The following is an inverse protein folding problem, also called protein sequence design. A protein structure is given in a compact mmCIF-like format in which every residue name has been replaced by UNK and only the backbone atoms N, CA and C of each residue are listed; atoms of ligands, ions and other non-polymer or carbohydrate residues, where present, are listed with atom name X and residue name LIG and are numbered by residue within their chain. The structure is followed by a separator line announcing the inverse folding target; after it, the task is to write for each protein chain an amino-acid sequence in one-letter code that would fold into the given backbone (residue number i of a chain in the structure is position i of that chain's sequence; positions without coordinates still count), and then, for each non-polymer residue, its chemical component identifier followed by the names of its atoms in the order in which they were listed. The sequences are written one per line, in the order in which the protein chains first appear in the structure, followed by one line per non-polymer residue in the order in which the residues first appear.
data_IF_206546183418
#
_entry.id   IF_206546183418
#
_cell.length_a   1.000
_cell.length_b   1.000
_cell.length_c   1.000
_cell.angle_alpha   90.00
_cell.angle_beta   90.00
_cell.angle_gamma   90.00
#
_symmetry.space_group_name_H-M   'P 1'
#
loop_
_entity.id
_entity.type
_entity.pdbx_description
1 polymer ?
#
# COMPACT_ATOMS: atom_id res chain seq x y z
N UNK A 1 39.71 13.62 -46.25
CA UNK A 1 39.99 12.74 -45.58
C UNK A 1 39.10 12.33 -44.23
N UNK A 2 38.01 11.34 -44.92
CA UNK A 2 37.47 11.11 -43.66
C UNK A 2 35.87 11.95 -43.48
N UNK A 3 35.07 11.65 -43.90
CA UNK A 3 33.40 11.80 -42.83
C UNK A 3 33.28 11.82 -41.45
N UNK A 4 32.51 12.49 -40.77
CA UNK A 4 31.35 12.35 -39.67
C UNK A 4 30.62 13.33 -39.87
N UNK A 5 29.55 12.16 -39.61
CA UNK A 5 28.11 12.79 -39.26
C UNK A 5 27.85 12.99 -38.17
N UNK A 6 27.52 14.51 -38.04
CA UNK A 6 27.15 14.30 -36.49
C UNK A 6 25.65 14.20 -35.88
N UNK A 7 25.63 12.68 -35.59
CA UNK A 7 24.05 12.61 -35.34
C UNK A 7 23.97 13.25 -33.77
N UNK A 8 23.25 14.58 -33.67
CA UNK A 8 22.69 14.82 -32.21
C UNK A 8 21.87 13.14 -31.76
N UNK A 9 22.22 12.34 -31.18
CA UNK A 9 20.90 11.97 -29.82
C UNK A 9 20.61 12.51 -29.18
N UNK A 10 19.27 12.71 -29.48
CA UNK A 10 19.06 13.11 -27.93
C UNK A 10 18.18 12.13 -27.25
N UNK A 11 18.91 11.90 -26.20
CA UNK A 11 18.53 10.40 -25.55
C UNK A 11 17.26 11.31 -24.91
N UNK A 12 16.06 11.22 -25.26
CA UNK A 12 14.59 11.34 -24.38
C UNK A 12 14.52 10.40 -23.78
N UNK A 13 14.26 10.46 -21.90
CA UNK A 13 13.99 9.78 -20.91
C UNK A 13 12.76 9.41 -21.61
N UNK A 14 12.16 8.25 -22.11
CA UNK A 14 11.15 7.93 -22.09
C UNK A 14 11.13 6.81 -20.84
N UNK A 15 11.37 7.03 -19.36
CA UNK A 15 10.63 6.41 -18.98
C UNK A 15 8.95 5.93 -18.69
N UNK A 16 8.36 5.14 -19.62
CA UNK A 16 7.13 4.43 -19.48
C UNK A 16 6.32 4.90 -18.26
N UNK A 17 5.65 6.00 -18.22
CA UNK A 17 4.40 6.59 -17.84
C UNK A 17 3.37 6.16 -18.96
N UNK A 18 3.29 4.76 -18.93
CA UNK A 18 2.04 4.09 -19.95
C UNK A 18 0.81 4.78 -18.93
N UNK A 19 0.37 5.83 -18.97
CA UNK A 19 -1.01 6.22 -18.88
C UNK A 19 -1.86 5.16 -19.41
N UNK A 20 -2.83 4.38 -19.42
CA UNK A 20 -3.83 4.19 -20.13
C UNK A 20 -4.67 5.28 -20.37
N UNK A 21 -4.79 4.79 -22.08
CA UNK A 21 -5.87 6.43 -22.55
C UNK A 21 -7.12 5.55 -22.18
N UNK A 22 -7.46 6.89 -21.37
CA UNK A 22 -8.63 7.51 -20.73
C UNK A 22 -9.84 7.45 -22.06
N UNK A 23 -10.68 6.07 -22.11
CA UNK A 23 -11.76 6.56 -23.52
C UNK A 23 -12.63 7.35 -22.31
N UNK A 24 -13.21 8.06 -22.46
CA UNK A 24 -14.68 9.06 -22.39
C UNK A 24 -15.38 8.11 -22.91
N UNK A 25 -16.70 7.58 -21.79
CA UNK A 25 -17.99 7.54 -22.46
C UNK A 25 -18.22 8.79 -22.93
N UNK A 26 -18.76 8.85 -24.24
CA UNK A 26 -18.95 9.54 -25.00
C UNK A 26 -20.63 9.95 -24.99
N UNK A 27 -21.05 9.28 -24.25
CA UNK A 27 -22.45 9.13 -23.83
C UNK A 27 -22.85 9.68 -22.41
N UNK A 28 -21.76 10.50 -21.96
CA UNK A 28 -22.24 11.18 -20.74
C UNK A 28 -23.23 12.62 -20.75
N UNK A 29 -24.43 12.09 -20.50
CA UNK A 29 -25.64 13.29 -20.67
C UNK A 29 -26.42 13.18 -19.75
N UNK A 30 -26.38 12.32 -18.82
CA UNK A 30 -27.12 12.09 -17.04
C UNK A 30 -26.78 12.47 -16.17
N UNK A 31 -27.39 12.63 -15.41
CA UNK A 31 -27.10 13.32 -14.28
C UNK A 31 -26.28 13.36 -13.29
N UNK A 32 -25.47 12.29 -13.17
CA UNK A 32 -24.08 12.10 -12.92
C UNK A 32 -23.38 11.33 -14.04
N UNK A 33 -21.56 11.49 -13.89
CA UNK A 33 -21.13 10.92 -15.09
C UNK A 33 -19.71 10.44 -14.22
N UNK A 34 -19.18 9.16 -14.20
CA UNK A 34 -18.14 8.48 -13.50
C UNK A 34 -17.13 8.42 -14.70
N UNK A 35 -15.84 8.55 -14.01
CA UNK A 35 -14.46 8.86 -15.18
C UNK A 35 -13.55 7.74 -14.08
N UNK A 36 -12.77 6.50 -14.57
CA UNK A 36 -11.79 6.19 -13.94
C UNK A 36 -10.53 6.51 -14.23
N UNK A 37 -9.76 7.12 -13.70
CA UNK A 37 -8.76 8.50 -14.25
C UNK A 37 -7.07 7.42 -13.75
N UNK A 38 -6.86 6.16 -12.49
CA UNK A 38 -5.93 5.65 -12.24
C UNK A 38 -5.87 4.71 -11.67
N UNK A 39 -5.40 3.85 -12.12
CA UNK A 39 -4.74 2.24 -11.45
C UNK A 39 -3.33 2.59 -11.02
N UNK A 40 -3.32 2.42 -9.56
CA UNK A 40 -1.84 2.36 -8.54
C UNK A 40 -2.24 1.47 -7.83
N UNK A 41 -0.72 1.51 -7.09
CA UNK A 41 -0.42 0.30 -5.84
C UNK A 41 -0.30 1.24 -4.57
N UNK A 42 -1.06 1.27 -3.46
CA UNK A 42 -0.78 1.43 -2.49
C UNK A 42 -0.82 0.69 -1.48
N UNK A 43 0.19 0.46 -0.64
CA UNK A 43 0.39 -0.81 0.27
C UNK A 43 0.33 -2.21 -0.30
N UNK A 44 0.31 -2.58 -1.68
CA UNK A 44 0.46 -4.08 -2.41
C UNK A 44 -0.73 -4.27 -2.83
N UNK A 45 -2.10 -3.20 -2.66
CA UNK A 45 -3.26 -2.96 -3.13
C UNK A 45 -3.44 -2.60 -4.07
N UNK A 46 -4.01 -2.69 -5.46
CA UNK A 46 -4.71 -2.14 -6.32
C UNK A 46 -5.90 -1.38 -6.54
N UNK A 47 -5.58 -0.03 -5.94
CA UNK A 47 -6.48 1.11 -6.20
C UNK A 47 -6.66 1.34 -7.13
N UNK A 48 -8.26 1.59 -7.56
CA UNK A 48 -8.74 2.25 -8.68
C UNK A 48 -9.48 3.56 -8.27
N UNK A 49 -8.15 4.87 -8.58
CA UNK A 49 -9.32 5.94 -8.73
C UNK A 49 -10.07 6.63 -9.53
N UNK A 50 -11.42 6.21 -9.12
CA UNK A 50 -12.86 6.88 -9.93
C UNK A 50 -13.17 8.22 -9.79
N UNK A 51 -12.66 9.29 -10.15
CA UNK A 51 -14.18 10.54 -10.70
C UNK A 51 -15.02 10.53 -11.00
N UNK A 52 -15.78 10.87 -9.96
CA UNK A 52 -17.21 11.40 -10.31
C UNK A 52 -17.34 12.97 -10.19
N UNK A 53 -18.91 13.18 -11.34
CA UNK A 53 -18.89 14.39 -11.32
C UNK A 53 -20.83 14.37 -11.34
N UNK A 54 -21.21 15.24 -10.46
CA UNK A 54 -22.34 15.58 -10.25
C UNK A 54 -22.82 16.34 -10.95
N UNK A 55 -23.62 16.40 -11.99
CA UNK A 55 -24.09 17.20 -12.88
C UNK A 55 -25.63 17.62 -12.21
N UNK A 56 -26.00 16.68 -11.31
CA UNK A 56 -27.35 17.30 -10.96
C UNK A 56 -28.02 17.67 -10.04
N UNK A 57 -28.99 18.82 -9.99
CA UNK A 57 -29.37 19.40 -9.06
C UNK A 57 -29.46 19.02 -7.31
N UNK A 58 -29.49 17.58 -7.22
CA UNK A 58 -29.71 17.08 -5.84
C UNK A 58 -28.06 16.28 -5.53
N UNK A 59 -28.23 16.42 -4.00
CA UNK A 59 -27.11 15.67 -3.90
C UNK A 59 -27.28 13.79 -4.34
N UNK A 60 -25.82 13.45 -4.34
CA UNK A 60 -25.75 11.79 -4.96
C UNK A 60 -24.71 10.89 -4.72
N UNK A 61 -24.98 10.34 -4.02
CA UNK A 61 -24.11 9.66 -2.90
C UNK A 61 -24.27 8.07 -3.58
N UNK A 62 -22.64 7.28 -3.21
CA UNK A 62 -22.93 6.11 -3.90
C UNK A 62 -23.42 5.21 -2.62
N UNK A 63 -24.17 4.01 -3.57
CA UNK A 63 -24.60 2.91 -2.30
C UNK A 63 -23.80 2.07 -1.29
N UNK A 64 -24.29 1.25 -0.89
CA UNK A 64 -23.48 0.20 -0.33
C UNK A 64 -22.51 -0.66 -0.34
N UNK A 65 -22.57 -0.48 -1.60
CA UNK A 65 -21.96 -1.84 -2.36
C UNK A 65 -21.23 -1.52 -3.64
N UNK A 66 -20.42 -1.93 -4.20
CA UNK A 66 -19.85 -2.00 -5.68
C UNK A 66 -19.97 -3.48 -6.14
N UNK A 67 -19.88 -3.88 -7.51
CA UNK A 67 -19.61 -5.03 -8.04
C UNK A 67 -18.58 -4.61 -9.37
N UNK A 68 -17.30 -5.34 -9.17
CA UNK A 68 -16.41 -5.88 -10.27
C UNK A 68 -17.16 -6.78 -11.17
N UNK A 69 -17.13 -6.36 -12.24
CA UNK A 69 -17.51 -7.32 -13.45
C UNK A 69 -16.15 -7.37 -14.54
N UNK A 70 -15.98 -8.28 -15.22
CA UNK A 70 -15.53 -8.76 -16.37
C UNK A 70 -15.87 -9.12 -17.66
N UNK A 71 -15.60 -8.74 -18.61
CA UNK A 71 -16.08 -9.33 -19.76
C UNK A 71 -15.61 -10.22 -20.46
N UNK A 72 -16.39 -11.20 -20.42
CA UNK A 72 -16.05 -12.62 -21.11
C UNK A 72 -17.11 -13.03 -21.87
N UNK A 73 -16.19 -13.26 -23.85
CA UNK A 73 -17.27 -13.66 -24.51
C UNK A 73 -18.43 -12.52 -24.90
N UNK A 74 -17.93 -11.69 -24.59
CA UNK A 74 -18.76 -10.42 -24.88
C UNK A 74 -20.13 -10.19 -23.62
N UNK A 75 -20.20 -10.90 -22.87
CA UNK A 75 -21.18 -10.74 -21.46
C UNK A 75 -20.44 -10.34 -20.41
N UNK A 76 -20.47 -9.67 -19.49
CA UNK A 76 -20.38 -9.14 -18.62
C UNK A 76 -20.81 -10.38 -17.50
N UNK A 77 -19.44 -10.51 -17.09
CA UNK A 77 -19.31 -11.60 -15.37
C UNK A 77 -18.97 -10.82 -14.01
N UNK A 78 -20.23 -10.84 -13.11
CA UNK A 78 -19.79 -10.28 -11.88
C UNK A 78 -18.85 -11.16 -11.36
N UNK A 79 -17.69 -10.70 -10.86
CA UNK A 79 -16.31 -11.32 -10.00
C UNK A 79 -16.36 -11.25 -8.89
N UNK A 80 -16.48 -10.04 -8.78
CA UNK A 80 -16.98 -9.49 -7.57
C UNK A 80 -17.85 -8.52 -7.09
N UNK A 81 -18.33 -8.64 -5.33
CA UNK A 81 -19.68 -7.71 -5.13
C UNK A 81 -19.08 -7.44 -3.83
N UNK A 82 -19.02 -5.95 -3.16
CA UNK A 82 -18.16 -5.89 -2.12
C UNK A 82 -18.58 -4.82 -1.42
N UNK A 83 -19.48 -4.88 0.22
CA UNK A 83 -19.45 -3.28 0.75
C UNK A 83 -18.92 -2.47 0.55
N UNK A 84 -19.27 -1.32 0.15
CA UNK A 84 -18.54 0.18 -0.02
C UNK A 84 -18.15 0.61 1.76
N UNK A 85 -17.06 0.27 2.30
CA UNK A 85 -16.86 0.53 4.01
C UNK A 85 -16.21 2.26 3.79
N UNK A 86 -16.78 2.32 5.03
CA UNK A 86 -16.79 4.18 5.61
C UNK A 86 -15.21 4.76 5.04
N UNK A 87 -14.14 3.55 5.27
CA UNK A 87 -12.38 4.18 4.94
C UNK A 87 -12.38 4.12 3.57
N UNK A 88 -13.02 3.79 2.26
CA UNK A 88 -13.21 3.69 1.00
C UNK A 88 -13.00 5.39 0.86
N UNK A 89 -13.43 5.92 1.37
CA UNK A 89 -13.56 7.35 0.98
C UNK A 89 -14.93 7.65 0.05
N UNK A 90 -15.59 6.75 -0.05
CA UNK A 90 -16.58 6.83 -0.84
C UNK A 90 -18.38 6.92 -0.14
N UNK A 91 -18.35 7.02 1.24
CA UNK A 91 -19.85 7.55 2.20
C UNK A 91 -20.03 9.12 1.80
N UNK A 92 -19.29 9.65 0.57
CA UNK A 92 -20.10 11.03 0.83
C UNK A 92 -20.86 11.48 -0.19
N UNK A 93 -21.93 12.04 0.65
CA UNK A 93 -22.96 12.61 -0.84
C UNK A 93 -22.51 13.57 -1.60
N UNK A 94 -22.20 13.78 -3.20
CA UNK A 94 -21.71 14.58 -4.00
C UNK A 94 -22.73 16.05 -3.80
N UNK A 95 -22.12 16.51 -3.47
CA UNK A 95 -22.30 17.89 -3.69
C UNK A 95 -23.10 18.33 -5.14
N UNK A 96 -24.29 19.00 -5.23
CA UNK A 96 -24.66 19.32 -6.64
C UNK A 96 -23.56 19.92 -7.24
N UNK A 97 -23.36 20.02 -8.81
CA UNK A 97 -22.43 20.45 -9.44
C UNK A 97 -20.72 20.18 -8.91
N UNK A 98 -20.72 19.28 -8.48
CA UNK A 98 -19.27 19.02 -7.72
C UNK A 98 -18.17 17.77 -8.68
N UNK A 99 -17.52 17.74 -8.02
CA UNK A 99 -16.88 16.53 -9.00
C UNK A 99 -15.87 16.10 -7.67
N UNK A 100 -15.82 14.65 -7.30
CA UNK A 100 -15.46 14.03 -6.35
C UNK A 100 -14.55 12.60 -6.92
N UNK A 101 -13.37 12.39 -5.63
CA UNK A 101 -12.63 11.31 -6.15
C UNK A 101 -12.32 10.46 -5.34
N UNK A 102 -13.19 9.33 -5.21
CA UNK A 102 -13.36 7.84 -4.77
C UNK A 102 -12.37 7.09 -4.75
N UNK A 103 -11.65 6.28 -3.98
CA UNK A 103 -10.96 5.46 -4.06
C UNK A 103 -11.66 3.85 -3.88
N UNK A 104 -11.38 3.02 -4.60
CA UNK A 104 -12.15 1.20 -5.30
C UNK A 104 -10.89 0.76 -4.51
N UNK A 105 -10.61 0.22 -3.75
CA UNK A 105 -9.54 -0.77 -3.23
C UNK A 105 -9.90 -2.08 -3.47
N UNK A 106 -9.40 -2.63 -4.41
CA UNK A 106 -9.48 -3.88 -5.16
C UNK A 106 -8.94 -5.41 -3.67
N UNK A 107 -8.87 -4.71 -2.78
CA UNK A 107 -8.03 -5.93 -1.54
C UNK A 107 -8.05 -7.30 -1.83
N UNK A 108 -8.65 -8.40 -2.66
CA UNK A 108 -8.89 -9.67 -2.50
C UNK A 108 -8.27 -10.10 -3.92
N UNK A 109 -7.99 -9.11 -4.42
CA UNK A 109 -7.62 -10.06 -5.98
C UNK A 109 -5.83 -9.97 -5.54
N UNK A 110 -5.80 -11.17 -4.82
CA UNK A 110 -4.15 -11.22 -4.64
C UNK A 110 -3.45 -11.71 -5.79
N UNK A 111 -3.80 -12.22 -6.30
CA UNK A 111 -3.10 -12.53 -7.88
C UNK A 111 -3.62 -11.65 -9.31
N UNK A 112 -4.32 -10.62 -8.53
CA UNK A 112 -4.70 -9.23 -9.25
C UNK A 112 -5.61 -9.32 -10.23
N UNK A 113 -5.83 -8.40 -11.33
CA UNK A 113 -6.84 -8.77 -12.26
C UNK A 113 -5.69 -9.05 -13.25
N UNK A 114 -6.56 -10.15 -13.77
CA UNK A 114 -6.35 -10.82 -15.41
C UNK A 114 -6.35 -9.85 -16.12
N UNK A 115 -5.73 -10.06 -17.46
CA UNK A 115 -5.72 -8.86 -18.78
C UNK A 115 -7.38 -9.12 -19.04
N UNK A 116 -8.25 -8.11 -19.35
CA UNK A 116 -9.28 -7.40 -19.91
C UNK A 116 -10.30 -6.43 -19.52
N UNK A 117 -11.25 -6.41 -20.06
CA UNK A 117 -11.91 -5.39 -20.14
C UNK A 117 -12.92 -5.76 -18.19
N UNK A 118 -12.71 -4.58 -17.25
CA UNK A 118 -13.71 -4.45 -16.61
C UNK A 118 -14.60 -3.68 -16.40
N UNK A 119 -15.39 -3.70 -15.23
CA UNK A 119 -16.51 -2.64 -15.09
C UNK A 119 -16.69 -2.37 -13.54
N UNK A 120 -16.48 -1.53 -12.86
CA UNK A 120 -17.13 -1.08 -11.36
C UNK A 120 -18.54 -0.78 -12.00
N UNK A 121 -19.11 -1.42 -11.07
CA UNK A 121 -21.37 -1.24 -10.96
C UNK A 121 -21.44 -1.03 -9.31
N UNK A 122 -21.86 0.30 -9.50
CA UNK A 122 -22.33 0.64 -7.93
C UNK A 122 -23.89 1.30 -8.01
N UNK A 123 -24.23 1.13 -7.43
CA UNK A 123 -25.79 2.16 -7.09
C UNK A 123 -25.49 3.44 -7.05
N UNK A 124 -26.26 4.47 -6.97
CA UNK A 124 -26.28 5.77 -6.18
C UNK A 124 -27.68 5.93 -5.88
N UNK A 125 -27.63 6.56 -4.51
CA UNK A 125 -28.42 7.17 -3.61
C UNK A 125 -29.12 8.98 -4.25
N UNK A 126 -29.62 9.28 -4.48
CA UNK A 126 -30.13 10.85 -5.09
C UNK A 126 -30.46 11.25 -3.51
N UNK A 127 -30.26 11.80 -3.11
CA UNK A 127 -31.31 12.59 -1.61
C UNK A 127 -31.94 13.61 -2.47
N UNK A 128 -33.25 13.28 -2.75
CA UNK A 128 -34.40 13.72 -3.06
C UNK A 128 -34.71 14.48 -1.34
N UNK A 129 -35.75 15.84 -1.70
CA UNK A 129 -36.10 16.26 -0.29
C UNK A 129 -37.46 15.37 0.44
N UNK A 130 -37.86 14.30 -0.63
CA UNK A 130 -38.75 13.56 -0.22
C UNK A 130 -38.15 12.19 0.23
N UNK A 131 -37.08 12.02 0.47
CA UNK A 131 -36.24 10.42 0.99
C UNK A 131 -36.40 9.42 -0.58
N UNK A 132 -36.69 9.48 -1.63
CA UNK A 132 -36.88 8.70 -2.39
C UNK A 132 -35.36 7.95 -3.24
N UNK A 133 -34.88 6.94 -3.31
CA UNK A 133 -34.09 6.51 -3.77
C UNK A 133 -34.21 5.86 -5.48
N UNK A 134 -33.45 6.26 -6.33
CA UNK A 134 -33.17 5.75 -7.70
C UNK A 134 -32.07 5.45 -8.34
N UNK A 135 -31.93 3.91 -8.60
CA UNK A 135 -30.99 3.73 -10.26
C UNK A 135 -29.51 3.67 -10.10
N UNK A 136 -28.93 2.49 -10.44
CA UNK A 136 -27.98 1.97 -10.63
C UNK A 136 -26.98 2.64 -11.73
N UNK A 137 -25.97 2.80 -11.07
CA UNK A 137 -24.45 3.62 -12.12
C UNK A 137 -23.77 2.29 -12.93
N UNK A 138 -22.96 1.99 -13.68
CA UNK A 138 -22.16 1.61 -14.50
C UNK A 138 -20.70 2.70 -14.70
N UNK A 139 -20.17 2.18 -14.44
CA UNK A 139 -18.31 2.35 -15.11
C UNK A 139 -17.47 1.65 -15.49
N UNK A 140 -17.01 1.74 -16.73
CA UNK A 140 -16.29 1.16 -17.59
C UNK A 140 -15.01 1.51 -17.38
N UNK A 141 -14.07 0.64 -16.98
CA UNK A 141 -12.53 0.76 -17.39
C UNK A 141 -11.72 -0.72 -18.33
N UNK A 142 -10.72 -0.24 -18.79
CA UNK A 142 -9.97 -1.63 -19.54
C UNK A 142 -9.24 -1.40 -18.86
N UNK A 143 -8.54 -2.56 -18.17
CA UNK A 143 -7.35 -2.92 -17.70
C UNK A 143 -6.64 -3.66 -18.61
N UNK A 144 -5.46 -2.77 -18.81
CA UNK A 144 -4.48 -3.23 -19.86
C UNK A 144 -3.45 -3.79 -19.63
N UNK A 145 -3.61 -4.10 -18.16
CA UNK A 145 -2.72 -5.11 -17.42
C UNK A 145 -2.72 -6.57 -18.24
N UNK A 146 -1.41 -7.51 -18.89
CA UNK A 146 -1.30 -8.25 -19.48
C UNK A 146 -1.25 -9.44 -18.47
N UNK A 147 -2.41 -9.51 -17.97
CA UNK A 147 -2.65 -10.67 -16.66
C UNK A 147 -1.25 -9.46 -15.74
N UNK A 148 -1.64 -9.28 -14.23
CA UNK A 148 -0.76 -9.73 -13.26
C UNK A 148 -0.55 -10.66 -13.53
N UNK A 149 0.94 -10.75 -13.50
CA UNK A 149 1.96 -12.17 -13.15
C UNK A 149 1.32 -12.17 -12.59
N UNK A 150 1.33 -13.26 -11.51
CA UNK A 150 1.46 -14.05 -10.33
C UNK A 150 2.59 -13.51 -10.16
N UNK A 151 3.49 -12.41 -9.38
CA UNK A 151 4.36 -12.08 -9.55
C UNK A 151 5.00 -13.37 -8.30
N UNK A 152 5.47 -14.48 -9.57
CA UNK A 152 6.33 -15.16 -9.18
C UNK A 152 7.73 -14.43 -9.53
N UNK A 153 8.22 -14.11 -7.66
CA UNK A 153 9.62 -13.73 -7.42
C UNK A 153 10.27 -12.82 -8.00
N UNK A 154 9.57 -12.93 -9.62
CA UNK A 154 11.02 -12.27 -10.51
C UNK A 154 11.09 -10.78 -10.46
N UNK A 155 9.97 -9.87 -10.34
CA UNK A 155 9.95 -8.46 -9.91
C UNK A 155 9.19 -7.64 -9.21
N UNK A 156 8.72 -8.39 -8.19
CA UNK A 156 8.14 -7.72 -6.93
C UNK A 156 9.11 -6.25 -6.25
N UNK A 157 10.13 -6.57 -6.75
CA UNK A 157 11.26 -5.30 -6.56
C UNK A 157 10.65 -3.56 -7.47
N UNK A 158 9.93 -4.20 -8.02
CA UNK A 158 10.10 -2.56 -9.14
C UNK A 158 9.03 -2.19 -8.53
N UNK A 159 8.55 -2.71 -7.51
CA UNK A 159 6.77 -2.04 -6.65
C UNK A 159 7.08 -1.78 -5.57
N UNK A 160 8.12 -1.94 -5.62
CA UNK A 160 8.92 -1.25 -3.66
C UNK A 160 8.97 -0.12 -3.79
N UNK A 161 7.71 0.78 -2.70
CA UNK A 161 8.21 2.09 -2.22
C UNK A 161 9.33 2.41 -1.72
N UNK A 162 10.39 3.53 -1.59
CA UNK A 162 11.64 4.13 -0.80
C UNK A 162 10.98 3.76 0.51
N UNK A 163 12.39 3.24 1.61
CA UNK A 163 12.03 3.07 2.68
C UNK A 163 11.97 4.78 3.36
N UNK A 164 10.32 4.49 3.66
CA UNK A 164 10.99 6.53 4.95
C UNK A 164 11.39 6.10 5.95
N UNK A 165 12.44 6.82 6.50
CA UNK A 165 12.85 7.11 8.24
C UNK A 165 12.12 8.33 8.20
N UNK A 166 10.88 7.44 9.11
CA UNK A 166 10.06 8.55 10.03
C UNK A 166 10.26 9.42 11.51
N UNK A 167 10.99 8.46 12.04
CA UNK A 167 11.34 8.94 13.35
C UNK A 167 12.88 8.73 13.24
N UNK A 168 14.03 9.57 14.05
CA UNK A 168 15.26 9.82 14.17
C UNK A 168 15.46 8.13 14.90
N UNK A 169 17.04 7.55 14.84
CA UNK A 169 17.85 6.99 15.16
C UNK A 169 18.21 7.57 16.70
N UNK A 170 18.22 6.54 17.87
CA UNK A 170 18.57 6.94 18.86
C UNK A 170 20.39 6.77 19.10
N UNK A 171 20.96 7.39 19.86
CA UNK A 171 21.89 6.85 19.99
C UNK A 171 22.20 6.36 21.53
N UNK A 172 22.78 5.45 21.78
CA UNK A 172 22.34 3.92 23.10
C UNK A 172 21.40 3.49 22.84
N UNK A 173 20.56 3.00 21.62
CA UNK A 173 19.49 2.28 21.76
C UNK A 173 20.12 1.22 19.98
N UNK A 174 20.91 0.12 20.14
CA UNK A 174 20.70 -0.43 18.36
C UNK A 174 20.33 -1.67 18.52
N UNK A 175 20.24 -2.44 17.55
CA UNK A 175 19.43 -3.90 17.26
C UNK A 175 20.75 -4.61 16.34
N UNK A 176 21.23 -6.01 17.23
CA UNK A 176 22.04 -6.64 16.52
C UNK A 176 21.43 -7.87 15.94
N UNK A 177 21.49 -8.02 14.81
CA UNK A 177 21.10 -9.52 14.31
C UNK A 177 22.04 -10.85 14.42
N UNK A 178 21.03 -11.85 15.62
CA UNK A 178 22.20 -12.89 15.63
C UNK A 178 23.18 -13.68 14.72
N UNK A 179 22.94 -13.52 13.46
CA UNK A 179 23.40 -14.07 11.92
C UNK A 179 23.48 -12.57 11.49
N UNK A 180 24.40 -12.85 10.61
CA UNK A 180 24.75 -11.53 9.95
C UNK A 180 24.00 -12.25 8.67
N UNK A 181 24.11 -13.43 8.57
CA UNK A 181 23.86 -14.58 7.10
C UNK A 181 22.85 -15.24 7.19
N UNK A 182 21.26 -15.38 6.23
CA UNK A 182 20.67 -16.62 6.58
C UNK A 182 19.93 -16.69 5.03
N UNK A 183 19.71 -18.17 4.98
CA UNK A 183 19.71 -18.98 4.00
C UNK A 183 18.44 -17.94 2.95
N UNK A 184 18.53 -17.89 1.84
CA UNK A 184 16.84 -18.13 0.77
C UNK A 184 15.71 -18.66 1.76
N UNK A 185 14.53 -18.43 2.06
CA UNK A 185 13.53 -18.47 2.57
C UNK A 185 13.32 -18.48 3.58
N UNK A 186 14.31 -17.57 4.50
CA UNK A 186 14.03 -17.56 5.81
C UNK A 186 12.88 -16.68 6.68
N UNK A 187 12.30 -17.33 7.53
CA UNK A 187 10.92 -17.65 8.10
C UNK A 187 11.10 -16.62 9.47
N UNK A 188 12.24 -16.63 10.13
CA UNK A 188 12.70 -16.11 11.43
C UNK A 188 13.73 -16.01 11.20
N UNK A 189 14.00 -14.15 11.72
CA UNK A 189 15.12 -13.47 11.82
C UNK A 189 15.43 -13.32 13.69
N UNK A 190 16.49 -13.39 14.36
CA UNK A 190 16.29 -13.25 15.62
C UNK A 190 17.65 -12.31 15.68
N UNK A 191 17.23 -11.10 16.93
CA UNK A 191 18.03 -10.04 16.72
C UNK A 191 17.76 -10.04 18.87
N UNK A 192 18.90 -8.90 18.83
CA UNK A 192 19.53 -8.31 20.44
C UNK A 192 19.42 -7.12 20.18
N UNK A 193 18.41 -6.49 20.99
CA UNK A 193 17.94 -4.72 21.24
C UNK A 193 18.76 -5.11 22.34
N UNK A 194 19.74 -3.81 22.28
CA UNK A 194 19.97 -2.99 23.06
C UNK A 194 20.09 -1.89 23.90
N UNK A 195 19.71 -1.65 25.11
CA UNK A 195 18.81 -0.03 25.48
C UNK A 195 20.69 0.22 26.57
N UNK A 196 21.55 0.90 26.18
CA UNK A 196 22.49 1.52 27.04
C UNK A 196 21.95 3.13 27.61
N UNK A 197 20.78 3.56 27.75
CA UNK A 197 20.45 4.85 27.89
C UNK A 197 19.86 4.52 29.27
N UNK A 198 19.96 5.06 30.41
CA UNK A 198 19.68 4.91 31.78
C UNK A 198 17.77 5.47 32.11
N UNK A 199 17.28 5.58 30.89
CA UNK A 199 15.94 5.30 30.66
C UNK A 199 15.35 3.91 30.31
N UNK A 200 13.70 3.75 30.61
CA UNK A 200 13.03 2.70 30.21
C UNK A 200 12.63 3.14 28.49
N UNK A 201 12.75 2.01 28.12
CA UNK A 201 11.56 1.99 26.80
C UNK A 201 10.75 0.87 26.76
N UNK A 202 9.60 1.10 25.71
CA UNK A 202 8.93 0.22 25.60
C UNK A 202 9.09 -0.10 23.44
N UNK A 203 9.28 -1.69 23.30
CA UNK A 203 9.53 -2.21 21.83
C UNK A 203 8.21 -2.82 21.27
N UNK A 204 7.90 -2.42 20.50
CA UNK A 204 6.36 -3.29 19.84
C UNK A 204 6.87 -4.80 19.23
N UNK A 205 5.80 -5.61 18.84
CA UNK A 205 5.81 -6.87 18.15
C UNK A 205 6.01 -6.23 16.67
N UNK A 206 5.45 -4.90 16.45
CA UNK A 206 5.45 -4.63 14.74
C UNK A 206 6.77 -3.97 14.23
N UNK A 207 6.60 -4.76 13.43
CA UNK A 207 7.86 -4.57 12.16
C UNK A 207 7.68 -4.45 10.98
N UNK A 208 8.39 -3.63 10.12
CA UNK A 208 8.63 -3.68 8.62
C UNK A 208 10.08 -4.49 7.99
N UNK A 209 10.10 -5.31 7.04
CA UNK A 209 11.68 -5.41 6.50
C UNK A 209 11.84 -4.39 5.22
N UNK A 210 12.77 -4.46 4.64
CA UNK A 210 13.50 -3.74 3.68
C UNK A 210 14.76 -4.11 3.49
N UNK A 211 14.34 -3.81 1.77
CA UNK A 211 15.50 -4.41 1.28
C UNK A 211 16.57 -3.56 0.63
N UNK A 212 17.78 -3.73 0.53
CA UNK A 212 19.01 -2.71 -0.32
C UNK A 212 18.75 -2.96 -1.77
N UNK A 213 18.52 -2.09 -2.61
CA UNK A 213 18.12 -2.17 -4.47
C UNK A 213 18.91 -1.22 -4.85
N UNK A 214 19.89 -1.20 -5.80
CA UNK A 214 20.48 0.12 -6.61
C UNK A 214 20.99 0.95 -4.97
N UNK A 215 21.23 0.38 -4.01
CA UNK A 215 21.62 1.49 -2.81
C UNK A 215 20.73 2.53 -2.28
N UNK A 216 19.53 1.86 -2.32
CA UNK A 216 18.34 2.52 -1.41
C UNK A 216 17.67 1.68 -0.79
N UNK A 217 17.18 2.17 0.42
CA UNK A 217 16.49 0.83 1.01
C UNK A 217 14.83 0.69 0.46
N UNK A 218 13.96 0.02 0.48
CA UNK A 218 12.78 -0.05 0.00
C UNK A 218 11.86 -0.93 0.92
N UNK A 219 10.77 -0.83 1.03
CA UNK A 219 9.97 -1.59 1.66
C UNK A 219 9.54 -2.71 1.20
N UNK A 220 9.80 -4.33 1.84
CA UNK A 220 9.39 -5.37 1.34
C UNK A 220 7.77 -5.56 1.49
N UNK A 221 7.06 -5.94 0.60
CA UNK A 221 5.77 -5.86 0.36
C UNK A 221 5.39 -7.03 1.34
N UNK A 222 4.47 -7.18 2.74
CA UNK A 222 3.70 -8.41 3.28
C UNK A 222 2.88 -9.09 2.16
N UNK A 223 2.97 -10.69 2.16
CA UNK A 223 2.01 -11.07 1.34
C UNK A 223 0.17 -10.58 2.05
N UNK A 224 -0.68 -10.23 1.12
CA UNK A 224 -1.92 -10.08 1.65
C UNK A 224 -2.82 -10.88 1.94
N UNK A 225 -2.53 -12.29 1.58
CA UNK A 225 -2.45 -13.31 2.05
C UNK A 225 -2.72 -14.12 3.66
N UNK A 226 -2.26 -13.58 4.11
CA UNK A 226 -1.85 -13.03 5.45
C UNK A 226 -3.55 -12.44 6.25
N UNK A 227 -4.56 -12.85 6.04
CA UNK A 227 -5.97 -12.45 6.27
C UNK A 227 -5.49 -12.43 7.42
N UNK A 228 -6.24 -11.34 8.55
CA UNK A 228 -6.95 -11.33 9.65
C UNK A 228 -6.08 -10.87 11.14
N UNK A 229 -5.10 -10.33 10.97
CA UNK A 229 -4.47 -9.40 11.95
C UNK A 229 -4.26 -7.93 11.22
N UNK A 230 -4.89 -6.99 11.95
CA UNK A 230 -4.89 -5.73 11.28
C UNK A 230 -3.56 -5.28 11.81
N UNK A 231 -2.90 -5.32 13.16
CA UNK A 231 -1.76 -5.07 13.77
C UNK A 231 -1.33 -6.04 15.21
N UNK A 232 -0.45 -6.47 15.66
CA UNK A 232 -0.72 -6.88 16.80
C UNK A 232 -0.21 -5.82 17.74
N UNK A 233 -0.92 -5.47 18.54
CA UNK A 233 -0.12 -3.78 19.21
C UNK A 233 -0.18 -4.49 20.21
N UNK A 234 1.24 -5.01 21.07
CA UNK A 234 1.71 -5.47 22.00
C UNK A 234 3.08 -5.00 22.09
N UNK A 235 3.51 -4.23 23.15
CA UNK A 235 4.12 -3.54 23.88
C UNK A 235 4.95 -4.27 24.87
N UNK A 236 6.44 -4.61 24.66
CA UNK A 236 7.11 -4.87 25.97
C UNK A 236 7.76 -3.74 26.71
N UNK A 237 8.04 -3.94 27.62
CA UNK A 237 9.11 -2.81 28.49
C UNK A 237 10.29 -3.25 28.17
N UNK A 238 11.57 -2.43 28.06
CA UNK A 238 12.59 -2.38 28.00
C UNK A 238 14.09 -1.98 29.15
N UNK A 239 14.18 -2.14 30.20
CA UNK A 239 14.58 -1.92 31.39
C UNK A 239 15.87 -1.14 30.70
N UNK A 240 16.50 -0.07 31.54
CA UNK A 240 17.61 0.61 31.10
C UNK A 240 18.70 -0.06 31.56
N UNK A 241 20.05 0.45 30.46
CA UNK A 241 21.20 -0.47 30.64
C UNK A 241 21.20 -2.34 30.22
N UNK A 242 20.07 -2.77 29.45
CA UNK A 242 19.35 -4.30 29.15
C UNK A 242 19.43 -4.47 27.68
N UNK A 243 20.00 -5.53 27.66
CA UNK A 243 19.66 -6.48 26.23
C UNK A 243 18.55 -7.27 26.16
N UNK A 244 17.43 -7.40 25.18
CA UNK A 244 16.68 -8.17 25.27
C UNK A 244 16.71 -8.90 23.84
N UNK A 245 16.66 -10.49 23.99
CA UNK A 245 16.37 -11.51 22.86
C UNK A 245 15.17 -11.55 22.14
N UNK A 246 14.79 -10.94 20.90
CA UNK A 246 13.76 -10.81 20.20
C UNK A 246 13.60 -11.70 19.21
N UNK A 247 12.45 -12.77 18.68
CA UNK A 247 12.43 -13.21 17.43
C UNK A 247 11.19 -12.59 16.18
N UNK A 248 11.95 -12.23 15.46
CA UNK A 248 11.45 -11.62 14.11
C UNK A 248 10.68 -12.78 13.48
N UNK A 249 9.20 -13.05 13.48
CA UNK A 249 8.25 -13.74 12.71
C UNK A 249 8.40 -13.23 11.36
N UNK A 250 8.95 -13.73 10.27
CA UNK A 250 8.66 -13.09 8.95
C UNK A 250 7.36 -14.09 8.28
N UNK A 251 6.33 -14.86 8.72
CA UNK A 251 5.50 -15.55 7.78
C UNK A 251 4.53 -14.07 7.20
N UNK A 252 4.37 -13.14 7.88
CA UNK A 252 3.64 -12.22 7.15
C UNK A 252 4.40 -12.14 5.15
N UNK A 253 5.28 -12.71 5.21
CA UNK A 253 6.57 -12.60 4.02
C UNK A 253 6.41 -13.41 3.58
N UNK A 254 5.40 -14.50 2.92
CA UNK A 254 4.90 -15.92 2.77
C UNK A 254 6.03 -16.79 1.90
N UNK A 255 6.64 -16.17 1.37
CA UNK A 255 7.53 -16.59 0.38
C UNK A 255 8.95 -16.68 0.43
N UNK A 256 9.00 -16.00 2.26
CA UNK A 256 10.51 -16.06 2.64
C UNK A 256 11.01 -14.26 1.96
N UNK A 257 12.18 -14.26 2.84
CA UNK A 257 13.40 -13.23 1.55
C UNK A 257 14.13 -14.59 0.48
N UNK A 258 14.12 -13.66 -0.94
CA UNK A 258 14.82 -13.86 -1.88
C UNK A 258 16.68 -13.03 -1.34
N UNK A 259 17.98 -13.34 -2.16
CA UNK A 259 18.61 -13.59 -2.03
C UNK A 259 19.39 -11.65 -2.23
N UNK A 260 19.60 -11.03 -1.01
CA UNK A 260 20.38 -9.73 -0.72
C UNK A 260 20.53 -9.04 0.59
N UNK A 261 20.26 -7.82 0.47
CA UNK A 261 20.80 -6.94 2.01
C UNK A 261 19.70 -6.80 2.43
N UNK A 262 19.13 -6.93 4.06
CA UNK A 262 18.27 -6.80 4.26
C UNK A 262 18.14 -5.74 5.64
N UNK A 263 17.42 -5.20 6.02
CA UNK A 263 17.36 -4.59 7.33
C UNK A 263 15.81 -4.81 8.00
N UNK A 264 15.76 -5.22 9.70
CA UNK A 264 14.91 -4.62 10.31
C UNK A 264 14.59 -3.81 10.38
N UNK A 265 13.38 -3.22 10.50
CA UNK A 265 13.07 -1.89 11.12
C UNK A 265 11.67 -1.68 11.96
N UNK A 266 12.28 -1.69 13.53
CA UNK A 266 11.12 -1.40 14.47
C UNK A 266 11.24 0.11 15.07
N UNK A 267 10.08 0.20 15.70
CA UNK A 267 10.33 1.61 16.43
C UNK A 267 10.02 1.17 17.75
N UNK A 268 10.63 1.90 18.64
CA UNK A 268 10.67 1.83 20.24
C UNK A 268 10.19 3.20 20.57
N UNK A 269 9.59 3.23 21.86
CA UNK A 269 9.01 4.47 22.75
C UNK A 269 10.01 4.76 23.77
N UNK A 270 10.42 5.78 24.48
CA UNK A 270 10.83 6.45 25.15
C UNK A 270 10.13 6.85 26.17
N UNK A 271 9.98 6.18 27.65
CA UNK A 271 8.93 6.09 28.59
C UNK A 271 9.44 6.62 29.74
N UNK A 272 10.96 7.06 29.91
CA UNK A 272 11.23 7.86 31.13
C UNK A 272 12.18 8.70 30.08
N UNK A 273 12.52 9.86 30.70
CA UNK A 273 13.30 10.93 30.62
C UNK A 273 14.21 11.24 32.24
N UNK A 274 15.27 10.74 32.03
CA UNK A 274 16.31 11.02 33.25
C UNK A 274 15.36 10.04 34.68
N UNK A 275 15.02 8.83 34.25
CA UNK A 275 14.21 8.46 35.09
C UNK A 275 13.08 8.63 35.83
N UNK A 276 12.06 9.62 34.96
CA UNK A 276 10.99 10.36 35.22
C UNK A 276 10.09 9.95 34.08
N UNK A 277 9.03 9.99 34.34
CA UNK A 277 7.75 9.72 33.61
C UNK A 277 8.02 10.57 32.48
N UNK A 278 7.70 10.60 31.34
CA UNK A 278 7.92 11.06 29.92
C UNK A 278 6.59 11.72 29.49
N UNK A 279 5.71 12.77 29.65
CA UNK A 279 4.91 13.23 29.65
C UNK A 279 4.53 13.86 28.55
N UNK A 280 5.81 13.86 27.53
CA UNK A 280 5.50 14.47 25.94
C UNK A 280 4.77 13.80 25.26
N UNK A 281 4.05 14.22 23.83
CA UNK A 281 3.79 13.92 22.96
C UNK A 281 4.14 12.08 22.28
N UNK A 282 3.42 11.38 22.33
CA UNK A 282 4.33 10.16 21.96
C UNK A 282 4.96 10.01 20.68
N UNK A 283 4.90 11.37 19.72
CA UNK A 283 5.30 11.44 18.67
C UNK A 283 7.25 11.61 18.98
N UNK A 284 7.25 12.59 20.11
CA UNK A 284 8.30 13.20 20.52
C UNK A 284 9.18 11.95 20.97
N UNK A 285 8.85 10.92 21.25
CA UNK A 285 9.35 9.83 22.08
C UNK A 285 9.33 8.33 21.12
N UNK A 286 9.49 8.50 19.99
CA UNK A 286 9.68 7.26 18.99
C UNK A 286 10.66 7.69 18.27
N UNK A 287 11.43 6.57 18.23
CA UNK A 287 12.44 6.41 17.93
C UNK A 287 12.58 4.99 16.98
N UNK A 288 13.65 5.02 15.66
CA UNK A 288 13.74 3.94 14.90
C UNK A 288 15.04 3.50 15.44
N UNK A 289 14.89 1.49 15.24
CA UNK A 289 16.21 0.96 15.74
C UNK A 289 16.07 0.17 14.15
N UNK A 290 17.30 -0.45 13.73
CA UNK A 290 17.71 -1.23 12.63
C UNK A 290 18.63 -2.38 12.63
N UNK A 291 18.03 -3.66 12.56
CA UNK A 291 19.17 -4.38 12.45
C UNK A 291 19.44 -4.92 11.03
N UNK A 292 20.69 -5.19 11.06
CA UNK A 292 20.89 -5.28 9.41
C UNK A 292 21.47 -7.13 9.40
N UNK A 293 20.83 -7.72 7.84
CA UNK A 293 21.31 -8.86 7.87
C UNK A 293 21.58 -9.18 6.51
N UNK A 294 21.89 -10.50 5.94
CA UNK A 294 21.59 -10.63 4.34
C UNK A 294 20.95 -12.39 4.24
N UNK A 295 20.74 -12.17 2.90
CA UNK A 295 20.43 -13.62 2.62
C UNK A 295 20.86 -14.18 1.08
N UNK A 296 21.67 -15.53 1.42
CA UNK A 296 21.90 -16.12 0.38
C UNK A 296 21.39 -17.06 0.03
#
# INVERSE_FOLDING_TARGET
MKKVLLLIFMFLLTACDKTTETNFNKDCNEDVCAFAEFNRYEQGTMVVDVKWINNNEYRVGPGEAYTLQKKVNLNWKTIRKDPLRDNDGVRGFMDPNSTEVHKYSLYKFTDGLTKGKYRIVTDFLTLEDNGTIKRDMEIYFESTSEGIVDPSLENQEKYWEEAEQKYDELIGISMDIEKDTYEQGVMEVKAIITNEIDDEFTYGESFSIEKKIEGVWKNVIKDLKFEGVPFIDIGYFFDNNTNVEYKYNLNPYTHGLNAGEYRIKTDVIRDTVDGKENKVDIHDRLFQVYGYFEVR
#
